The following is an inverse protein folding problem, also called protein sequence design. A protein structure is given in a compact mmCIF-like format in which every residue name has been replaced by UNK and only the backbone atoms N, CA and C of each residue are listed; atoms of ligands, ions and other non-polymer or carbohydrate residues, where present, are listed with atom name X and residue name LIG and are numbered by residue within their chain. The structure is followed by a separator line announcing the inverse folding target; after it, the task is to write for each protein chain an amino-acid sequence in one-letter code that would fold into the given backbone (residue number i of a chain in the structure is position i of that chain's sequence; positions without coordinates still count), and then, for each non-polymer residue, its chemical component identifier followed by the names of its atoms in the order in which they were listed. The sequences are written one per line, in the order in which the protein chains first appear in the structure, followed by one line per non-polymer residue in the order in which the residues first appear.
data_IF_200998189319
#
_entry.id   IF_200998189319
#
_cell.length_a   1.000
_cell.length_b   1.000
_cell.length_c   1.000
_cell.angle_alpha   90.00
_cell.angle_beta   90.00
_cell.angle_gamma   90.00
#
_symmetry.space_group_name_H-M   'P 1'
#
loop_
_entity.id
_entity.type
_entity.pdbx_description
1 polymer ?
#
# COMPACT_ATOMS: atom_id res chain seq x y z
N UNK A 1 2.38 -1.23 -2.73
CA UNK A 1 2.57 -1.08 -1.74
C UNK A 1 1.48 -1.29 -0.90
N UNK A 2 2.02 -2.06 0.19
CA UNK A 2 0.52 -2.09 1.16
C UNK A 2 1.26 -1.73 2.78
N UNK A 3 0.64 -0.45 3.18
CA UNK A 3 1.07 -0.86 4.70
C UNK A 3 -0.31 -1.33 5.77
N UNK A 4 0.64 -1.98 6.70
CA UNK A 4 0.20 -3.02 7.54
C UNK A 4 0.10 -4.12 7.46
N UNK A 5 1.18 -5.24 7.79
CA UNK A 5 1.01 -6.46 8.05
C UNK A 5 0.25 -7.19 8.75
N UNK A 6 -0.49 -6.84 8.83
CA UNK A 6 -2.12 -7.76 9.85
C UNK A 6 -2.67 -8.27 8.94
N UNK A 7 -4.09 -8.50 9.35
CA UNK A 7 -4.96 -9.73 8.28
C UNK A 7 -5.05 -9.39 7.50
N UNK A 8 -5.82 -7.97 7.36
CA UNK A 8 -6.76 -7.19 6.01
C UNK A 8 -4.72 -6.63 5.21
N UNK A 9 -4.12 -6.55 5.30
CA UNK A 9 -2.72 -5.96 5.17
C UNK A 9 -2.08 -7.35 3.68
N UNK A 10 -2.25 -8.38 4.53
CA UNK A 10 -1.84 -9.30 4.14
C UNK A 10 -2.70 -10.08 2.93
N UNK A 11 -3.73 -10.26 3.67
CA UNK A 11 -4.54 -10.41 2.54
C UNK A 11 -5.32 -9.85 1.30
N UNK A 12 -5.12 -8.54 1.51
CA UNK A 12 -5.31 -7.65 0.38
C UNK A 12 -3.60 -7.89 -0.52
N UNK A 13 -2.83 -8.19 0.17
CA UNK A 13 -1.46 -8.59 -0.48
C UNK A 13 -1.91 -9.59 -1.44
N UNK A 14 -1.75 -10.65 -0.94
CA UNK A 14 -2.79 -11.92 -1.49
C UNK A 14 -3.52 -11.45 -2.63
N UNK A 15 -4.07 -11.20 -2.52
CA UNK A 15 -5.42 -10.60 -3.68
C UNK A 15 -4.50 -9.87 -4.95
N UNK A 16 -3.84 -8.93 -4.60
CA UNK A 16 -2.93 -7.97 -5.24
C UNK A 16 -2.28 -9.28 -6.42
N UNK A 17 -1.47 -10.19 -5.76
CA UNK A 17 -0.62 -10.93 -6.46
C UNK A 17 -1.90 -11.87 -7.58
N UNK A 18 -3.06 -12.26 -6.72
CA UNK A 18 -3.68 -13.56 -7.62
C UNK A 18 -4.19 -12.58 -8.75
N UNK A 19 -4.56 -11.34 -8.49
CA UNK A 19 -4.87 -10.53 -9.88
C UNK A 19 -4.01 -9.72 -10.73
N UNK A 20 -2.58 -10.27 -10.65
CA UNK A 20 -1.72 -9.74 -11.73
C UNK A 20 -0.23 -8.67 -11.17
N UNK A 21 -0.59 -8.36 -9.89
CA UNK A 21 0.71 -6.96 -9.89
C UNK A 21 1.88 -8.11 -9.56
N UNK A 22 2.61 -7.63 -10.34
CA UNK A 22 4.11 -7.96 -10.37
C UNK A 22 4.96 -7.76 -8.73
N UNK A 23 4.56 -6.28 -8.34
CA UNK A 23 5.39 -5.95 -7.39
C UNK A 23 4.42 -5.45 -6.30
N UNK A 24 4.65 -6.31 -5.06
CA UNK A 24 3.71 -5.88 -3.85
C UNK A 24 4.59 -5.93 -3.28
N UNK A 25 4.78 -5.10 -2.22
CA UNK A 25 5.87 -4.74 -1.21
C UNK A 25 4.44 -4.59 0.27
N UNK A 26 5.07 -5.05 1.20
CA UNK A 26 4.41 -4.73 2.50
C UNK A 26 5.52 -4.08 3.62
N UNK A 27 4.65 -3.25 4.59
CA UNK A 27 5.35 -1.90 4.95
C UNK A 27 4.49 -2.43 6.30
N UNK A 28 5.42 -2.56 7.74
CA UNK A 28 4.93 -2.28 8.88
C UNK A 28 6.37 -2.14 9.83
N UNK A 29 5.51 -1.79 11.05
CA UNK A 29 6.75 -1.58 11.99
C UNK A 29 7.25 -2.94 12.85
N UNK A 30 6.67 -3.84 12.66
CA UNK A 30 6.83 -5.42 13.61
C UNK A 30 7.61 -5.62 12.59
N UNK A 31 8.63 -6.73 13.09
CA UNK A 31 9.31 -7.04 12.79
C UNK A 31 8.90 -9.29 12.74
N UNK A 32 8.66 -9.72 13.51
CA UNK A 32 7.64 -10.49 13.43
C UNK A 32 6.62 -10.61 12.41
N UNK A 33 5.59 -9.68 11.94
CA UNK A 33 4.68 -9.68 10.94
C UNK A 33 5.17 -9.25 10.03
N UNK A 34 6.37 -9.09 9.57
CA UNK A 34 7.27 -8.58 8.05
C UNK A 34 7.53 -10.17 7.78
N UNK A 35 8.22 -10.68 8.71
CA UNK A 35 8.71 -12.00 8.97
C UNK A 35 7.80 -13.34 8.37
N UNK A 36 6.45 -13.17 8.91
CA UNK A 36 5.37 -14.02 7.94
C UNK A 36 4.83 -13.61 6.82
N UNK A 37 5.55 -12.12 6.33
CA UNK A 37 5.08 -11.91 4.87
C UNK A 37 6.25 -12.55 3.89
N UNK A 38 7.19 -12.29 4.33
CA UNK A 38 8.72 -12.43 3.58
C UNK A 38 8.39 -14.27 3.33
N UNK A 39 7.65 -15.00 4.31
CA UNK A 39 7.56 -16.45 4.30
C UNK A 39 6.76 -16.82 3.45
N UNK A 40 5.77 -15.83 3.39
CA UNK A 40 4.65 -15.79 2.11
C UNK A 40 5.31 -15.47 0.78
N UNK A 41 6.69 -15.47 0.67
CA UNK A 41 7.18 -14.77 -0.86
C UNK A 41 6.93 -13.39 -0.62
N UNK A 42 6.32 -12.11 -0.24
CA UNK A 42 6.55 -11.08 -0.24
C UNK A 42 7.63 -10.01 -0.33
N UNK A 43 8.15 -9.11 -0.69
CA UNK A 43 9.28 -7.77 -0.32
C UNK A 43 8.06 -7.23 0.53
N UNK A 44 9.98 -6.77 1.53
CA UNK A 44 9.09 -6.35 2.98
C UNK A 44 9.81 -4.83 3.29
N UNK A 45 9.60 -4.08 3.82
CA UNK A 45 9.84 -2.68 4.63
C UNK A 45 9.58 -2.38 6.02
N UNK A 46 10.41 -2.41 6.58
CA UNK A 46 10.75 -1.85 8.29
C UNK A 46 11.17 -0.53 8.13
N UNK A 47 10.21 0.85 8.04
CA UNK A 47 10.17 2.00 8.36
C UNK A 47 11.38 2.75 9.82
N UNK A 48 11.03 1.91 10.82
CA UNK A 48 11.60 1.98 11.85
C UNK A 48 13.00 1.68 11.88
N UNK A 49 13.60 0.91 10.89
CA UNK A 49 15.18 0.06 10.78
C UNK A 49 15.82 0.28 9.50
N UNK A 50 14.95 0.82 8.36
CA UNK A 50 15.40 0.90 6.89
C UNK A 50 14.91 2.24 6.40
N UNK A 51 15.54 3.09 5.56
CA UNK A 51 14.96 4.07 4.76
C UNK A 51 14.24 3.50 3.84
N UNK A 52 12.47 4.08 4.29
CA UNK A 52 11.64 3.63 3.40
C UNK A 52 12.10 4.41 2.02
N UNK A 53 12.11 5.49 1.70
CA UNK A 53 12.33 5.97 0.25
C UNK A 53 13.38 5.13 -0.32
N UNK A 54 14.49 4.64 0.19
CA UNK A 54 15.33 4.42 -0.71
C UNK A 54 15.05 2.87 -0.79
N UNK A 55 14.63 2.03 -0.02
CA UNK A 55 13.96 0.26 0.05
C UNK A 55 13.01 0.54 -1.23
N UNK A 56 12.15 1.60 -1.12
CA UNK A 56 10.91 1.85 -1.91
C UNK A 56 11.32 1.87 -3.63
N UNK A 57 12.11 2.51 -3.75
CA UNK A 57 12.86 3.46 -5.15
C UNK A 57 13.62 1.70 -5.33
N UNK A 58 14.64 1.23 -4.84
CA UNK A 58 15.09 -0.16 -4.88
C UNK A 58 14.17 -1.32 -5.34
N UNK A 59 13.63 -1.67 -4.96
CA UNK A 59 12.36 -2.36 -5.09
C UNK A 59 11.11 -1.85 -6.67
N UNK A 60 10.52 -0.96 -6.45
CA UNK A 60 9.72 -0.31 -7.33
C UNK A 60 10.37 0.21 -8.93
N UNK A 61 11.55 1.13 -8.82
CA UNK A 61 12.10 1.69 -9.46
C UNK A 61 11.88 3.25 -8.88
N UNK A 62 12.41 3.86 -10.29
CA UNK A 62 12.05 5.70 -10.03
C UNK A 62 11.19 5.98 -10.89
N UNK A 63 9.93 7.25 -10.82
CA UNK A 63 9.25 7.69 -11.23
C UNK A 63 9.41 9.73 -10.78
N UNK A 64 8.62 10.16 -11.39
CA UNK A 64 8.44 11.56 -11.27
C UNK A 64 7.63 11.72 -10.40
N UNK A 65 7.48 13.02 -9.36
CA UNK A 65 6.90 13.44 -8.85
C UNK A 65 6.77 15.15 -8.51
N UNK A 66 5.91 15.46 -7.94
CA UNK A 66 6.18 17.12 -7.88
C UNK A 66 7.44 17.59 -6.76
N UNK A 67 7.95 16.76 -6.05
CA UNK A 67 9.18 17.07 -5.20
C UNK A 67 10.64 16.43 -6.41
N UNK A 68 10.81 16.14 -7.49
CA UNK A 68 11.76 15.43 -7.79
C UNK A 68 11.08 13.74 -7.53
N UNK A 69 12.74 12.80 -8.20
CA UNK A 69 12.41 11.38 -8.56
C UNK A 69 11.96 11.08 -7.27
N UNK A 70 11.01 9.92 -7.49
CA UNK A 70 10.42 9.16 -6.06
C UNK A 70 10.17 7.40 -6.49
N UNK A 71 10.04 6.80 -5.58
CA UNK A 71 9.58 5.38 -5.91
C UNK A 71 8.48 5.16 -6.67
N UNK A 72 8.77 4.49 -7.95
CA UNK A 72 7.60 4.57 -8.95
C UNK A 72 6.07 2.96 -8.11
N UNK A 73 4.99 3.63 -7.42
CA UNK A 73 4.51 3.33 -6.35
C UNK A 73 2.95 3.72 -7.28
N UNK A 74 2.46 2.73 -7.74
CA UNK A 74 1.31 3.10 -8.51
C UNK A 74 0.21 3.21 -7.71
N UNK A 75 0.27 2.01 -6.50
CA UNK A 75 -0.67 2.16 -5.34
C UNK A 75 -0.35 2.06 -4.22
N UNK A 76 -0.82 2.91 -3.48
CA UNK A 76 -0.79 2.98 -1.62
C UNK A 76 -1.63 2.58 -1.16
N UNK A 77 -1.43 1.19 -0.41
CA UNK A 77 -3.14 0.21 0.22
C UNK A 77 -2.82 0.95 1.74
N UNK A 78 -3.30 1.58 2.73
CA UNK A 78 -3.34 1.68 4.15
C UNK A 78 -3.85 1.28 4.69
N UNK A 79 -3.71 -0.41 5.32
CA UNK A 79 -4.60 -1.47 6.15
C UNK A 79 -4.26 -0.74 7.42
N UNK A 80 -3.27 -0.24 7.56
CA UNK A 80 -2.80 0.26 9.03
C UNK A 80 -3.54 1.37 10.10
N UNK A 81 -4.15 2.62 9.13
CA UNK A 81 -4.84 3.53 9.34
C UNK A 81 -3.82 4.93 10.21
N UNK A 82 -2.30 4.81 9.75
CA UNK A 82 -1.31 5.86 10.74
C UNK A 82 -1.35 6.95 9.89
N UNK A 83 -1.20 7.75 10.18
CA UNK A 83 -1.45 9.60 9.32
C UNK A 83 -0.34 9.85 9.02
N UNK A 84 1.28 9.04 9.73
CA UNK A 84 2.00 9.53 9.14
C UNK A 84 1.63 8.73 6.92
N UNK A 85 1.14 7.18 7.08
CA UNK A 85 1.14 6.80 5.69
C UNK A 85 0.57 7.88 4.67
N UNK A 86 -0.75 8.49 4.98
CA UNK A 86 -0.98 9.29 4.12
C UNK A 86 -0.31 10.72 4.07
N UNK A 87 0.55 11.08 5.08
CA UNK A 87 1.42 12.24 4.95
C UNK A 87 2.60 11.93 4.18
N UNK A 88 3.15 10.65 4.08
CA UNK A 88 4.33 10.46 3.27
C UNK A 88 3.76 10.17 1.57
N UNK A 89 2.22 9.40 1.30
CA UNK A 89 1.92 9.83 0.22
C UNK A 89 1.45 11.06 -0.46
N UNK A 90 0.80 12.12 -0.04
CA UNK A 90 1.09 13.41 -0.49
C UNK A 90 2.17 13.47 -0.38
N UNK A 91 3.39 13.40 0.35
CA UNK A 91 4.53 13.73 -0.36
C UNK A 91 5.64 12.96 -1.54
N UNK A 92 5.41 11.97 -1.28
CA UNK A 92 6.38 11.15 -1.65
C UNK A 92 5.72 10.52 -3.23
N UNK A 93 4.44 9.95 -3.10
CA UNK A 93 3.69 9.58 -4.24
C UNK A 93 4.16 10.10 -5.50
N UNK A 94 4.06 9.65 -6.46
CA UNK A 94 4.57 9.72 -7.85
C UNK A 94 3.11 10.67 -8.49
N UNK A 95 3.53 11.57 -9.15
CA UNK A 95 2.13 11.99 -10.53
C UNK A 95 1.14 10.72 -10.80
N UNK A 96 0.22 10.90 -10.87
CA UNK A 96 -1.25 9.70 -11.11
C UNK A 96 -1.30 8.76 -9.90
N UNK A 97 -0.61 8.74 -8.35
CA UNK A 97 -0.51 7.56 -8.12
C UNK A 97 -1.95 7.58 -7.13
N UNK A 98 -2.01 6.57 -6.57
CA UNK A 98 -3.65 6.27 -5.59
C UNK A 98 -3.04 6.12 -4.30
N UNK A 99 -3.67 6.49 -3.45
CA UNK A 99 -3.87 5.62 -2.45
C UNK A 99 -5.19 5.28 -1.77
N UNK A 100 -5.35 4.19 -0.95
CA UNK A 100 -6.57 3.02 -0.91
C UNK A 100 -6.83 2.93 0.54
N UNK A 101 -7.84 3.56 0.98
CA UNK A 101 -8.62 3.64 2.45
C UNK A 101 -8.63 2.19 2.61
N UNK A 102 -8.33 1.27 3.14
CA UNK A 102 -9.10 0.32 3.37
C UNK A 102 -9.28 0.50 5.46
N UNK A 103 -7.91 1.07 6.26
CA UNK A 103 -8.18 1.23 7.78
C UNK A 103 -9.47 2.19 7.92
N UNK A 104 -9.87 1.37 9.41
CA UNK A 104 -10.88 2.90 10.05
C UNK A 104 -10.45 3.28 10.91
N UNK A 105 -10.65 4.74 10.37
CA UNK A 105 -10.04 5.78 11.22
C UNK A 105 -11.37 6.62 11.48
N UNK A 106 -11.15 7.15 12.69
CA UNK A 106 -12.56 7.88 13.30
C UNK A 106 -12.26 9.58 13.58
N UNK A 107 -10.61 9.52 12.89
CA UNK A 107 -9.78 11.15 13.04
C UNK A 107 -10.10 11.74 11.83
N UNK A 108 -10.72 13.13 11.38
CA UNK A 108 -10.47 13.89 10.30
C UNK A 108 -8.66 14.16 10.02
N UNK A 109 -8.42 14.03 8.96
CA UNK A 109 -7.05 14.07 8.59
C UNK A 109 -7.09 15.79 7.41
N UNK A 110 -5.98 16.20 7.22
CA UNK A 110 -5.99 17.30 6.48
C UNK A 110 -4.67 16.84 5.16
N UNK A 111 -5.88 17.27 4.10
CA UNK A 111 -5.09 16.77 2.50
C UNK A 111 -4.89 18.18 2.27
N UNK A 112 -3.73 18.64 1.47
CA UNK A 112 -3.25 19.33 0.70
C UNK A 112 -4.02 19.21 -1.09
N UNK A 113 -5.13 19.77 -1.23
CA UNK A 113 -5.77 19.45 -2.48
C UNK A 113 -5.57 20.42 -3.45
N UNK A 114 -4.31 21.20 -3.44
CA UNK A 114 -3.19 21.86 -4.34
C UNK A 114 -2.82 20.76 -4.87
N UNK A 115 -1.53 20.12 -4.15
CA UNK A 115 -0.78 19.26 -3.97
C UNK A 115 -1.17 18.18 -4.92
N UNK A 116 -2.01 17.44 -4.42
CA UNK A 116 -3.09 16.32 -5.31
C UNK A 116 -3.66 16.82 -6.66
N UNK A 117 -4.03 18.45 -6.79
CA UNK A 117 -4.58 18.44 -8.24
C UNK A 117 -2.96 18.58 -9.43
N UNK A 118 -1.96 19.02 -8.73
CA UNK A 118 -1.10 19.13 -9.90
C UNK A 118 -0.30 17.67 -9.84
N UNK A 119 -0.30 17.23 -9.13
CA UNK A 119 -0.13 15.53 -8.45
C UNK A 119 -0.97 14.61 -9.47
N UNK A 120 -2.07 15.36 -9.69
CA UNK A 120 -3.19 14.08 -10.40
C UNK A 120 -3.60 13.22 -9.69
N UNK A 121 -3.34 13.20 -8.36
CA UNK A 121 -3.46 11.87 -7.31
C UNK A 121 -4.72 11.11 -7.07
N UNK A 122 -5.11 10.36 -6.71
CA UNK A 122 -6.16 10.03 -6.32
C UNK A 122 -6.24 9.71 -4.81
N UNK A 123 -7.46 9.80 -4.31
CA UNK A 123 -8.12 8.88 -2.91
C UNK A 123 -8.98 8.27 -2.93
N UNK A 124 -9.23 6.96 -2.99
CA UNK A 124 -10.29 6.05 -2.98
C UNK A 124 -10.81 5.10 -1.31
N UNK A 125 -11.64 5.35 -0.78
CA UNK A 125 -11.95 4.59 0.39
C UNK A 125 -12.50 3.30 0.03
N UNK A 126 -11.94 2.33 0.74
CA UNK A 126 -12.69 0.86 0.41
C UNK A 126 -13.62 0.15 1.45
N UNK A 127 -14.52 -0.11 1.85
CA UNK A 127 -15.38 -0.22 2.93
C UNK A 127 -16.30 -1.26 2.73
N UNK A 128 -16.96 -2.04 3.56
CA UNK A 128 -17.71 -3.24 2.93
C UNK A 128 -17.36 -4.38 2.06
N UNK A 129 -18.00 -5.43 1.74
CA UNK A 129 -17.88 -6.30 0.61
C UNK A 129 -19.33 -6.54 -0.34
N UNK A 130 -18.98 -7.21 -1.56
CA UNK A 130 -20.11 -7.69 -2.57
C UNK A 130 -19.97 -8.96 -2.37
N UNK A 131 -21.45 -9.22 -2.93
CA UNK A 131 -21.17 -11.06 -3.20
C UNK A 131 -20.13 -11.48 -3.76
N UNK A 132 -19.55 -11.20 -4.59
CA UNK A 132 -18.50 -10.67 -5.43
C UNK A 132 -17.54 -11.84 -5.07
N UNK A 133 -16.85 -10.09 -4.02
CA UNK A 133 -16.39 -10.51 -3.34
C UNK A 133 -15.58 -11.34 -2.55
N UNK A 134 -17.03 -12.26 -1.84
CA UNK A 134 -16.90 -13.47 -1.56
C UNK A 134 -16.43 -14.75 -1.86
N UNK A 135 -16.82 -14.37 -3.52
CA UNK A 135 -16.26 -15.82 -4.42
C UNK A 135 -15.26 -15.57 -4.62
N UNK A 136 -14.66 -14.52 -4.87
CA UNK A 136 -13.01 -14.30 -5.55
C UNK A 136 -12.26 -14.88 -4.26
N UNK A 137 -12.47 -14.77 -3.15
CA UNK A 137 -11.90 -15.30 -1.98
C UNK A 137 -11.72 -16.47 -1.91
N UNK A 138 -13.11 -17.17 -2.03
CA UNK A 138 -13.37 -18.44 -1.95
C UNK A 138 -12.45 -19.44 -3.45
N UNK A 139 -12.54 -18.65 -3.94
CA UNK A 139 -11.64 -18.89 -5.77
C UNK A 139 -10.05 -18.95 -5.18
N UNK A 140 -9.33 -17.63 -4.64
CA UNK A 140 -7.97 -17.50 -3.82
C UNK A 140 -7.55 -18.60 -3.23
N UNK A 141 -8.91 -19.47 -1.92
CA UNK A 141 -7.92 -19.74 -1.50
C UNK A 141 -8.32 -21.49 -1.95
N UNK A 142 -8.88 -21.53 -3.01
CA UNK A 142 -9.39 -22.92 -3.62
C UNK A 142 -8.22 -22.88 -4.34
N UNK A 143 -7.39 -22.39 -5.00
CA UNK A 143 -6.54 -21.93 -5.98
C UNK A 143 -4.96 -22.73 -4.87
N UNK A 144 -4.81 -22.82 -3.86
CA UNK A 144 -3.84 -23.15 -3.64
C UNK A 144 -2.33 -22.51 -3.29
N UNK A 145 -2.26 -20.90 -3.49
CA UNK A 145 -1.37 -20.18 -4.04
C UNK A 145 -1.15 -19.22 -3.13
#
# INVERSE_FOLDING_TARGET
MVFGCGTIGIAAAVALKHFGMEKVMLCDHSDFRLKLAEELGFAVCNPAAEDFAARATAYFGTAPSLSGPTADIDCWLDAAGAESILNDFLRLGKIESRFVSVAVNSKPRTIDLLHMTYAQQSMIGSGGYMPEDVRDVQEIMSCGK
#
